data_IF_964482279351
#
_entry.id   IF_964482279351
#
_cell.length_a   1.000
_cell.length_b   1.000
_cell.length_c   1.000
_cell.angle_alpha   90.00
_cell.angle_beta   90.00
_cell.angle_gamma   90.00
#
_symmetry.space_group_name_H-M   'P 1'
#
loop_
_entity.id
_entity.type
_entity.pdbx_description
1 polymer ?
#
# COMPACT_ATOMS: atom_id res chain seq x y z
N UNK A 1 -39.58 -21.29 9.55
CA UNK A 1 -38.21 -20.38 9.85
C UNK A 1 -37.22 -21.22 9.86
N UNK A 2 -36.61 -20.55 11.11
CA UNK A 2 -35.14 -21.12 11.41
C UNK A 2 -34.97 -22.42 11.40
N UNK A 3 -36.14 -23.25 11.74
CA UNK A 3 -35.96 -24.88 11.46
C UNK A 3 -36.72 -25.21 10.21
N UNK A 4 -37.19 -24.76 9.38
CA UNK A 4 -37.64 -25.35 7.95
C UNK A 4 -38.84 -25.50 8.09
N UNK A 5 -39.60 -25.18 9.24
CA UNK A 5 -40.91 -25.23 9.23
C UNK A 5 -41.97 -23.98 8.56
N UNK A 6 -42.91 -24.10 8.23
CA UNK A 6 -43.51 -23.32 7.70
C UNK A 6 -44.24 -22.07 8.78
N UNK A 7 -44.57 -21.25 8.41
CA UNK A 7 -44.60 -20.43 9.64
C UNK A 7 -45.83 -19.79 9.71
N UNK A 8 -46.53 -20.02 11.47
CA UNK A 8 -47.60 -19.65 11.81
C UNK A 8 -48.61 -18.67 11.34
N UNK A 9 -49.70 -18.67 11.02
CA UNK A 9 -50.32 -17.23 10.95
C UNK A 9 -50.43 -16.60 12.00
N UNK A 10 -50.02 -15.17 11.65
CA UNK A 10 -49.61 -14.38 12.79
C UNK A 10 -48.05 -13.80 12.93
N UNK A 11 -47.45 -14.58 11.99
CA UNK A 11 -45.76 -14.61 12.64
C UNK A 11 -45.34 -12.89 11.81
N UNK A 12 -44.92 -12.57 12.59
CA UNK A 12 -44.54 -11.03 11.93
C UNK A 12 -43.56 -11.31 10.80
N UNK A 13 -43.40 -11.99 9.97
CA UNK A 13 -42.18 -12.64 8.76
C UNK A 13 -42.14 -11.10 8.29
N UNK A 14 -42.63 -10.18 7.55
CA UNK A 14 -42.29 -8.94 7.22
C UNK A 14 -41.84 -7.82 8.02
N UNK A 15 -41.93 -8.41 9.08
CA UNK A 15 -40.90 -7.25 10.11
C UNK A 15 -39.74 -7.61 10.04
N UNK A 16 -39.89 -8.82 10.36
CA UNK A 16 -38.02 -9.24 10.78
C UNK A 16 -37.87 -9.07 9.35
N UNK A 17 -38.11 -9.57 7.90
CA UNK A 17 -37.28 -9.18 6.97
C UNK A 17 -36.92 -7.96 6.54
N UNK A 18 -37.63 -6.77 7.14
CA UNK A 18 -37.66 -5.84 6.89
C UNK A 18 -36.52 -5.58 7.88
N UNK A 19 -36.30 -5.97 8.89
CA UNK A 19 -34.93 -5.47 9.85
C UNK A 19 -34.16 -6.24 9.28
N UNK A 20 -34.04 -7.37 8.55
CA UNK A 20 -32.35 -8.11 8.61
C UNK A 20 -32.66 -7.41 6.97
N UNK A 21 -32.83 -6.97 5.92
CA UNK A 21 -32.64 -6.35 4.92
C UNK A 21 -32.06 -4.71 5.53
N UNK A 22 -32.96 -3.98 6.27
CA UNK A 22 -33.08 -2.41 6.64
C UNK A 22 -31.50 -2.44 7.81
N UNK A 23 -31.74 -3.32 8.47
CA UNK A 23 -30.27 -2.87 9.76
C UNK A 23 -28.80 -2.88 8.35
N UNK A 24 -28.44 -4.22 7.85
CA UNK A 24 -27.47 -3.82 6.76
C UNK A 24 -27.34 -2.52 6.36
N UNK A 25 -28.33 -2.18 5.67
CA UNK A 25 -28.52 -1.17 4.63
C UNK A 25 -28.00 0.19 5.57
N UNK A 26 -28.64 0.55 6.43
CA UNK A 26 -28.19 1.29 7.20
C UNK A 26 -27.24 1.47 7.72
N UNK A 27 -26.43 0.83 8.21
CA UNK A 27 -25.26 0.19 8.22
C UNK A 27 -24.05 0.94 6.95
N UNK A 28 -24.52 -0.02 6.53
CA UNK A 28 -23.51 0.27 4.77
C UNK A 28 -23.85 2.26 4.28
N UNK A 29 -25.30 2.33 4.92
CA UNK A 29 -25.33 4.22 4.84
C UNK A 29 -24.57 5.12 5.32
N UNK A 30 -24.17 4.47 6.65
CA UNK A 30 -23.70 5.51 7.90
C UNK A 30 -22.03 5.08 7.50
N UNK A 31 -21.38 3.83 6.99
CA UNK A 31 -20.25 3.83 6.89
C UNK A 31 -20.22 4.82 5.32
N UNK A 32 -20.98 4.34 4.43
CA UNK A 32 -20.76 5.25 3.19
C UNK A 32 -20.77 6.68 3.47
N UNK A 33 -21.62 7.04 4.19
CA UNK A 33 -21.96 8.64 4.67
C UNK A 33 -19.97 8.88 5.52
N UNK A 34 -19.68 8.26 6.31
CA UNK A 34 -18.77 8.19 7.11
C UNK A 34 -17.48 7.89 5.92
N UNK A 35 -17.53 7.19 4.78
CA UNK A 35 -16.43 7.02 3.80
C UNK A 35 -17.13 7.98 2.61
N UNK A 36 -17.90 8.54 2.40
CA UNK A 36 -18.48 9.36 1.27
C UNK A 36 -18.35 10.88 1.89
N UNK A 37 -18.52 11.37 3.09
CA UNK A 37 -17.73 12.44 3.82
C UNK A 37 -16.36 12.29 4.33
N UNK A 38 -15.79 11.77 3.68
CA UNK A 38 -14.47 11.20 4.09
C UNK A 38 -13.77 10.75 3.11
N UNK A 39 -14.24 11.02 2.13
CA UNK A 39 -13.87 10.70 0.45
C UNK A 39 -12.39 11.60 0.09
N UNK A 40 -12.29 12.21 0.83
CA UNK A 40 -11.17 13.03 1.65
C UNK A 40 -10.64 12.64 3.14
N UNK A 41 -10.81 11.20 3.21
CA UNK A 41 -9.75 10.54 4.12
C UNK A 41 -9.29 9.90 3.36
N UNK A 42 -8.17 10.95 2.90
CA UNK A 42 -6.63 10.62 2.21
C UNK A 42 -6.55 10.46 4.10
N UNK A 43 -5.90 8.77 3.89
CA UNK A 43 -5.20 9.09 5.25
C UNK A 43 -3.93 9.61 5.13
N UNK A 44 -4.01 9.97 6.39
CA UNK A 44 -2.90 10.74 6.23
C UNK A 44 -1.64 10.48 5.60
N UNK A 45 -1.18 10.59 4.63
CA UNK A 45 -0.11 10.27 3.76
C UNK A 45 1.26 11.09 3.80
N UNK A 46 1.28 11.90 4.57
CA UNK A 46 2.27 12.80 5.11
C UNK A 46 2.25 13.01 6.21
N UNK A 47 3.40 13.42 6.97
CA UNK A 47 3.27 14.35 8.14
C UNK A 47 4.50 15.87 7.64
N UNK A 48 3.52 16.67 8.54
CA UNK A 48 3.91 18.10 8.39
C UNK A 48 4.48 18.27 10.32
N UNK A 49 5.42 19.47 9.91
CA UNK A 49 5.98 19.81 11.20
C UNK A 49 5.07 20.87 12.14
N UNK A 50 4.27 20.70 13.44
CA UNK A 50 3.65 21.17 13.59
C UNK A 50 4.14 21.99 15.04
N UNK A 51 5.36 22.22 14.62
CA UNK A 51 6.38 22.91 15.61
C UNK A 51 7.61 23.48 15.07
N UNK A 52 8.19 24.54 15.28
CA UNK A 52 9.48 25.10 14.61
C UNK A 52 10.23 24.33 16.00
N UNK A 53 11.20 23.87 15.03
CA UNK A 53 12.76 22.99 15.70
C UNK A 53 13.57 22.23 14.36
N UNK A 54 14.50 21.23 15.00
CA UNK A 54 15.55 21.19 14.14
C UNK A 54 15.26 19.71 14.05
N UNK A 55 15.05 18.75 12.66
CA UNK A 55 14.58 17.36 12.25
C UNK A 55 16.15 16.61 12.89
N UNK A 56 15.38 15.37 13.13
CA UNK A 56 16.57 14.27 13.50
C UNK A 56 15.98 12.88 12.84
N UNK A 57 17.13 12.55 12.16
CA UNK A 57 16.80 11.30 11.32
C UNK A 57 17.32 10.13 12.03
N UNK A 58 16.25 9.01 12.89
CA UNK A 58 17.30 8.36 13.34
C UNK A 58 17.04 6.77 13.08
N UNK A 59 18.64 6.08 12.85
CA UNK A 59 17.92 4.58 12.37
C UNK A 59 17.77 4.67 10.40
N UNK A 60 17.60 5.75 9.60
CA UNK A 60 17.30 5.95 8.43
C UNK A 60 18.55 5.94 7.73
N UNK A 61 18.34 4.55 6.74
CA UNK A 61 19.20 4.84 5.34
C UNK A 61 18.13 4.88 4.18
N UNK A 62 18.67 6.32 3.60
CA UNK A 62 17.86 7.23 2.52
C UNK A 62 18.91 6.46 1.42
N UNK A 63 18.25 6.55 0.31
CA UNK A 63 18.55 6.14 -1.02
C UNK A 63 18.03 7.61 -1.73
N UNK A 64 18.63 8.31 -2.96
CA UNK A 64 18.30 8.77 -4.04
C UNK A 64 17.61 8.15 -5.12
N UNK A 65 16.38 8.07 -5.41
CA UNK A 65 15.49 7.56 -6.79
C UNK A 65 16.20 8.84 -8.16
N UNK A 66 15.68 8.54 -8.82
CA UNK A 66 16.00 8.88 -10.57
C UNK A 66 15.18 10.09 -10.68
N UNK A 67 14.88 10.69 -10.10
CA UNK A 67 13.96 11.69 -9.22
C UNK A 67 14.85 12.25 -8.62
N UNK A 68 15.79 11.96 -8.04
CA UNK A 68 16.51 12.88 -6.94
C UNK A 68 16.00 12.93 -5.13
N UNK A 69 14.84 12.15 -5.48
CA UNK A 69 14.27 12.28 -3.77
C UNK A 69 14.45 11.05 -2.74
N UNK A 70 14.89 11.29 -1.66
CA UNK A 70 15.43 10.83 -0.55
C UNK A 70 14.31 9.61 -0.17
N UNK A 71 14.08 8.64 -0.50
CA UNK A 71 13.58 7.54 -0.41
C UNK A 71 13.81 6.42 0.68
N UNK A 72 13.57 6.11 1.93
CA UNK A 72 13.26 5.03 2.89
C UNK A 72 13.37 3.83 2.96
N UNK A 73 14.88 3.37 2.96
CA UNK A 73 15.16 1.84 2.79
C UNK A 73 15.32 0.45 4.21
N UNK A 74 14.87 1.61 5.49
CA UNK A 74 15.04 1.40 6.56
C UNK A 74 13.84 0.50 7.33
N UNK A 75 13.81 -0.89 7.69
CA UNK A 75 12.27 -1.07 8.37
C UNK A 75 11.85 0.03 9.98
N UNK A 76 12.80 0.47 10.34
CA UNK A 76 12.80 0.95 11.81
C UNK A 76 13.61 1.89 11.74
N UNK A 77 12.87 3.02 11.14
CA UNK A 77 13.08 4.24 11.08
C UNK A 77 11.89 5.29 11.64
N UNK A 78 12.93 6.45 12.64
CA UNK A 78 12.00 7.37 13.28
C UNK A 78 12.45 8.95 12.37
N UNK A 79 11.77 9.82 12.44
CA UNK A 79 12.05 11.32 12.22
C UNK A 79 11.39 11.89 13.64
N UNK A 80 12.61 12.67 14.44
CA UNK A 80 12.74 13.13 15.43
C UNK A 80 12.12 15.06 15.06
N UNK A 81 11.65 15.71 15.50
CA UNK A 81 11.39 16.77 15.71
C UNK A 81 11.74 17.46 17.19
N UNK A 82 13.19 18.08 16.94
CA UNK A 82 13.63 18.74 18.29
C UNK A 82 13.44 20.10 18.70
N UNK A 83 13.53 20.67 19.71
CA UNK A 83 13.98 21.92 20.01
C UNK A 83 15.51 22.51 20.19
N UNK A 84 15.61 23.46 20.00
CA UNK A 84 17.02 23.77 20.50
C UNK A 84 17.59 23.32 21.92
N UNK A 85 16.49 23.68 22.92
CA UNK A 85 16.86 22.57 24.34
C UNK A 85 17.02 21.07 24.20
N UNK A 86 16.90 20.72 23.33
CA UNK A 86 17.15 19.18 22.93
C UNK A 86 15.85 18.31 23.30
N UNK A 87 14.52 19.01 23.38
CA UNK A 87 12.92 18.84 24.12
C UNK A 87 12.47 17.78 22.78
N UNK A 88 12.27 16.70 22.58
CA UNK A 88 11.48 16.26 21.46
C UNK A 88 10.17 16.88 21.17
N UNK A 89 9.59 17.45 20.50
CA UNK A 89 8.43 18.20 20.28
C UNK A 89 7.60 17.17 19.44
N UNK A 90 8.38 16.04 18.28
CA UNK A 90 7.31 15.53 17.64
C UNK A 90 8.21 13.98 17.59
N UNK A 91 7.75 12.65 17.72
CA UNK A 91 8.36 11.19 17.14
C UNK A 91 7.56 10.81 16.58
N UNK A 92 7.69 10.25 14.65
CA UNK A 92 6.87 9.81 14.26
C UNK A 92 7.84 8.42 13.47
N UNK A 93 7.64 7.47 14.22
CA UNK A 93 7.94 6.31 13.15
C UNK A 93 7.60 6.50 11.50
N UNK A 94 8.73 6.06 10.96
CA UNK A 94 8.57 5.95 8.99
C UNK A 94 8.75 4.56 8.41
N UNK A 95 8.21 4.48 8.37
CA UNK A 95 8.14 3.28 6.86
C UNK A 95 8.92 3.29 5.87
N UNK A 96 9.12 1.89 5.57
CA UNK A 96 9.80 1.91 4.66
C UNK A 96 9.40 2.15 3.09
N UNK A 97 10.14 3.09 2.48
CA UNK A 97 9.29 3.30 1.04
C UNK A 97 8.65 4.91 1.19
N UNK A 98 8.89 5.36 2.03
CA UNK A 98 8.24 6.68 2.81
C UNK A 98 9.63 7.43 1.81
N UNK A 99 9.19 8.87 1.19
CA UNK A 99 9.68 9.76 0.91
C UNK A 99 10.33 11.02 1.65
N UNK A 100 11.00 11.57 1.61
CA UNK A 100 11.34 12.70 3.00
C UNK A 100 11.80 13.90 2.10
N UNK A 101 11.89 14.77 2.75
CA UNK A 101 11.60 16.15 2.05
C UNK A 101 12.49 17.01 3.00
N UNK A 102 13.18 16.37 4.16
CA UNK A 102 14.09 17.25 4.96
C UNK A 102 15.81 16.40 4.93
N UNK A 103 16.49 17.08 5.44
CA UNK A 103 17.64 16.31 5.82
C UNK A 103 18.09 16.32 7.62
N UNK A 104 18.46 15.64 7.64
CA UNK A 104 19.33 15.27 9.01
C UNK A 104 19.90 16.78 9.66
N UNK A 105 19.40 17.43 10.73
CA UNK A 105 20.11 18.66 11.34
C UNK A 105 19.49 19.37 10.68
N UNK A 106 18.24 19.47 9.53
CA UNK A 106 17.83 21.11 9.45
C UNK A 106 16.73 21.74 9.83
N UNK A 107 16.64 22.90 10.38
CA UNK A 107 15.54 23.62 11.10
C UNK A 107 14.09 23.80 10.23
N UNK A 108 13.52 23.61 10.79
CA UNK A 108 12.10 23.51 10.03
C UNK A 108 10.75 24.87 10.47
N UNK A 109 10.36 24.89 10.14
CA UNK A 109 8.81 26.34 10.64
C UNK A 109 7.73 25.10 10.27
N UNK A 110 6.61 25.39 11.25
CA UNK A 110 5.41 24.93 11.36
C UNK A 110 4.64 25.05 9.95
N UNK A 111 4.24 23.67 9.38
CA UNK A 111 3.69 23.20 8.62
C UNK A 111 4.59 22.94 7.08
N UNK A 112 6.15 22.62 7.30
CA UNK A 112 7.06 22.13 6.58
C UNK A 112 6.57 20.61 6.28
N UNK A 113 6.39 19.90 4.72
CA UNK A 113 6.32 18.50 4.87
C UNK A 113 7.53 18.10 5.13
N UNK A 114 7.38 17.02 5.97
CA UNK A 114 8.30 16.53 6.48
C UNK A 114 8.81 15.10 5.42
N UNK A 115 7.23 14.49 5.65
CA UNK A 115 7.44 12.90 5.19
C UNK A 115 6.12 12.78 4.20
N UNK A 116 6.36 11.71 3.53
CA UNK A 116 5.10 11.47 2.27
C UNK A 116 4.78 9.84 2.13
N UNK A 117 3.99 9.29 2.35
CA UNK A 117 4.08 8.23 1.76
C UNK A 117 2.85 7.58 0.77
N UNK A 118 2.63 6.33 0.17
CA UNK A 118 1.33 5.68 -0.42
C UNK A 118 0.67 5.14 0.80
N UNK A 119 -0.25 5.68 1.11
CA UNK A 119 -1.23 5.09 1.80
C UNK A 119 -2.12 3.89 1.89
N UNK A 120 -2.24 3.65 0.44
CA UNK A 120 -3.26 2.59 -0.61
C UNK A 120 -1.97 1.71 -1.07
N UNK A 121 -0.90 1.09 -1.02
CA UNK A 121 0.02 0.25 -1.01
C UNK A 121 0.99 -0.05 -0.11
N UNK A 122 1.42 -0.87 0.08
CA UNK A 122 2.92 -1.48 0.47
C UNK A 122 3.80 -1.20 -0.51
N UNK A 123 5.37 -0.93 -0.95
CA UNK A 123 6.10 -1.08 -1.87
C UNK A 123 7.18 -1.47 -1.47
N UNK A 124 7.83 -2.40 -2.73
CA UNK A 124 8.89 -3.09 -2.76
C UNK A 124 10.20 -2.21 -3.52
N UNK A 125 10.91 -1.95 -3.17
CA UNK A 125 11.48 -0.94 -3.67
C UNK A 125 13.28 -2.13 -3.79
N UNK A 126 13.91 -1.58 -5.00
CA UNK A 126 15.39 -2.24 -5.54
C UNK A 126 16.91 -1.19 -4.26
N UNK A 127 17.45 -1.56 -3.68
CA UNK A 127 18.85 -1.18 -3.29
C UNK A 127 20.04 -1.16 -4.58
N UNK A 128 19.81 -1.36 -5.58
CA UNK A 128 20.60 -1.95 -6.51
C UNK A 128 20.19 -1.15 -8.01
N UNK A 129 21.01 -0.73 -8.49
CA UNK A 129 20.97 -0.59 -10.02
C UNK A 129 21.23 -1.08 -11.11
N UNK A 130 20.17 -1.33 -11.87
CA UNK A 130 20.52 -2.51 -13.27
C UNK A 130 19.58 -2.80 -13.96
N UNK A 131 19.16 -3.76 -15.09
CA UNK A 131 18.41 -4.41 -15.80
C UNK A 131 17.62 -5.00 -14.95
N UNK A 132 15.70 -5.03 -15.03
CA UNK A 132 15.19 -5.72 -15.05
C UNK A 132 14.53 -6.95 -15.90
N UNK A 133 15.07 -8.07 -15.35
CA UNK A 133 14.51 -9.52 -16.07
C UNK A 133 13.47 -9.81 -15.27
N UNK A 134 12.33 -10.26 -16.07
CA UNK A 134 10.96 -11.51 -15.43
C UNK A 134 11.40 -12.72 -15.81
N UNK A 135 11.22 -13.66 -14.16
CA UNK A 135 11.52 -15.35 -14.14
C UNK A 135 10.02 -15.63 -14.26
N UNK A 136 9.62 -16.30 -14.80
CA UNK A 136 8.28 -17.38 -14.27
C UNK A 136 6.89 -16.46 -14.28
N UNK A 137 6.99 -15.42 -15.72
CA UNK A 137 6.27 -14.70 -15.33
C UNK A 137 5.58 -14.69 -16.85
N UNK A 138 4.38 -15.59 -17.18
CA UNK A 138 3.89 -15.98 -18.11
C UNK A 138 2.80 -15.36 -18.27
N UNK A 139 2.58 -14.81 -19.08
CA UNK A 139 0.64 -14.22 -19.10
C UNK A 139 0.01 -15.27 -19.30
N UNK A 140 -1.20 -14.54 -18.76
CA UNK A 140 -2.57 -15.38 -18.22
C UNK A 140 -2.04 -17.06 -17.48
N UNK A 141 -0.97 -17.25 -16.91
CA UNK A 141 -0.75 -17.97 -15.79
C UNK A 141 -0.20 -17.30 -14.81
N UNK A 142 0.51 -16.94 -14.88
CA UNK A 142 1.69 -16.16 -13.58
C UNK A 142 1.19 -14.54 -13.53
N UNK A 143 0.86 -13.92 -14.54
CA UNK A 143 0.82 -12.64 -14.86
C UNK A 143 -0.76 -11.92 -16.03
N UNK A 144 -0.99 -11.29 -15.41
CA UNK A 144 -2.22 -10.80 -15.61
C UNK A 144 -1.69 -9.11 -16.41
N UNK A 145 -1.82 -9.00 -17.63
CA UNK A 145 -1.44 -7.35 -18.32
C UNK A 145 -3.09 -6.99 -18.32
N UNK A 146 -3.29 -5.81 -18.09
CA UNK A 146 -4.93 -4.90 -18.62
C UNK A 146 -3.95 -3.58 -18.86
N UNK A 147 -4.66 -3.74 -19.93
CA UNK A 147 -4.76 -2.48 -21.08
C UNK A 147 -5.68 -1.12 -20.83
N UNK A 148 -4.91 -0.12 -21.21
CA UNK A 148 -6.32 1.23 -21.46
C UNK A 148 -7.02 0.76 -22.49
N UNK A 149 -7.65 2.04 -22.49
CA UNK A 149 -8.52 2.16 -23.90
C UNK A 149 -7.61 2.76 -25.56
N UNK A 150 -6.20 2.61 -25.36
CA UNK A 150 -5.05 2.85 -26.14
C UNK A 150 -4.41 1.61 -26.44
N UNK A 151 -4.90 0.55 -26.02
CA UNK A 151 -4.00 -0.68 -26.31
C UNK A 151 -2.63 -0.74 -25.27
N UNK A 152 -2.17 -0.04 -24.58
CA UNK A 152 -1.39 0.21 -23.88
C UNK A 152 -1.62 -0.92 -22.96
N UNK A 153 -0.42 -1.30 -22.24
CA UNK A 153 -0.24 -1.73 -21.00
C UNK A 153 -0.95 -0.95 -19.49
N UNK A 154 -1.59 -1.19 -19.11
CA UNK A 154 -2.20 -0.02 -17.93
C UNK A 154 -1.34 -0.59 -16.87
N UNK A 155 -1.51 -2.10 -16.22
CA UNK A 155 -0.88 -2.55 -15.28
C UNK A 155 -0.99 -4.09 -15.44
N UNK A 156 0.48 -4.82 -14.85
CA UNK A 156 0.50 -5.94 -14.61
C UNK A 156 0.51 -6.32 -13.38
N UNK A 157 -0.59 -7.58 -13.18
CA UNK A 157 -0.56 -8.27 -11.74
C UNK A 157 0.15 -9.84 -11.65
N UNK A 158 0.40 -9.91 -10.58
CA UNK A 158 0.58 -11.46 -10.71
C UNK A 158 -0.71 -12.05 -10.01
N UNK A 159 -0.62 -13.02 -10.88
CA UNK A 159 -1.81 -14.11 -10.64
C UNK A 159 -1.62 -15.29 -9.76
N UNK A 160 -2.25 -15.68 -8.47
CA UNK A 160 -2.37 -17.00 -8.44
C UNK A 160 -2.44 -17.85 -9.08
N UNK A 161 -1.33 -18.84 -8.97
CA UNK A 161 -1.31 -19.84 -9.68
C UNK A 161 -1.32 -21.32 -8.46
N UNK A 162 -1.57 -22.09 -8.70
CA UNK A 162 -1.93 -23.51 -8.48
C UNK A 162 -0.90 -24.78 -8.60
N UNK A 163 0.15 -24.54 -9.16
CA UNK A 163 1.69 -25.74 -9.74
C UNK A 163 2.97 -24.64 -8.47
N UNK A 164 3.42 -26.18 -8.56
CA UNK A 164 4.88 -25.74 -8.16
C UNK A 164 5.68 -25.45 -9.28
N UNK A 165 5.48 -25.25 -10.48
CA UNK A 165 6.46 -25.20 -11.83
C UNK A 165 6.77 -23.78 -11.66
N UNK A 166 6.42 -22.98 -11.42
CA UNK A 166 6.68 -21.24 -11.67
C UNK A 166 6.49 -20.47 -10.13
N UNK A 167 7.76 -19.92 -9.98
CA UNK A 167 8.19 -19.26 -9.35
C UNK A 167 7.99 -17.71 -9.48
N UNK A 168 7.20 -16.34 -10.10
CA UNK A 168 7.30 -15.49 -9.77
C UNK A 168 8.28 -14.77 -9.54
N UNK A 169 9.23 -14.15 -10.08
CA UNK A 169 10.16 -13.34 -9.46
C UNK A 169 10.66 -12.35 -10.62
N UNK A 170 11.48 -11.17 -9.90
CA UNK A 170 12.09 -10.47 -10.88
C UNK A 170 13.47 -10.45 -10.74
N UNK A 171 14.29 -10.12 -11.13
CA UNK A 171 15.99 -10.21 -11.01
C UNK A 171 16.17 -8.82 -11.34
N UNK A 172 17.27 -8.48 -11.00
CA UNK A 172 18.23 -7.05 -11.36
C UNK A 172 19.49 -7.45 -11.82
N UNK A 173 19.91 -7.06 -13.07
CA UNK A 173 21.20 -7.86 -13.76
C UNK A 173 21.84 -6.77 -14.08
N UNK A 174 22.87 -6.62 -13.89
CA UNK A 174 24.21 -5.73 -14.12
C UNK A 174 24.42 -5.07 -15.73
N UNK A 175 25.25 -4.81 -16.40
CA UNK A 175 25.59 -4.39 -17.71
C UNK A 175 26.75 -5.65 -17.95
N UNK A 176 27.00 -7.00 -17.58
CA UNK A 176 27.85 -7.87 -18.06
C UNK A 176 26.59 -9.06 -17.86
N UNK A 177 24.82 -8.99 -17.01
CA UNK A 177 24.30 -10.03 -16.94
C UNK A 177 24.41 -10.49 -16.08
N UNK A 178 25.20 -10.50 -15.04
CA UNK A 178 24.94 -10.66 -13.71
C UNK A 178 24.09 -10.78 -12.78
N UNK A 179 23.37 -11.29 -12.31
CA UNK A 179 21.74 -11.18 -11.10
C UNK A 179 22.49 -10.50 -10.16
N UNK A 180 22.14 -9.51 -9.65
CA UNK A 180 22.77 -8.95 -8.28
C UNK A 180 21.28 -9.14 -7.65
N UNK A 181 20.62 -8.86 -7.57
CA UNK A 181 19.29 -8.71 -6.95
C UNK A 181 17.92 -9.65 -7.23
N UNK A 182 17.69 -10.46 -6.48
CA UNK A 182 16.17 -11.25 -6.77
C UNK A 182 15.26 -10.91 -5.89
N UNK A 183 13.92 -10.85 -6.39
CA UNK A 183 12.78 -10.40 -5.86
C UNK A 183 11.49 -11.02 -6.30
N UNK A 184 10.96 -12.49 -5.39
CA UNK A 184 9.90 -13.06 -5.12
C UNK A 184 8.75 -12.31 -5.15
N UNK A 185 7.96 -12.55 -6.16
CA UNK A 185 6.68 -11.53 -6.72
C UNK A 185 5.47 -12.71 -5.84
N UNK A 186 4.70 -11.83 -4.34
CA UNK A 186 3.86 -12.29 -4.07
C UNK A 186 2.23 -12.16 -5.37
N UNK A 187 1.75 -12.75 -4.99
CA UNK A 187 -0.11 -13.11 -5.36
C UNK A 187 -0.38 -11.64 -5.17
N UNK A 188 -1.12 -11.00 -6.47
CA UNK A 188 -1.50 -9.85 -6.14
C UNK A 188 -1.12 -8.51 -5.97
N UNK A 189 0.05 -8.78 -6.65
CA UNK A 189 1.04 -7.70 -6.16
C UNK A 189 0.86 -7.72 -8.10
N UNK A 190 1.21 -5.77 -7.59
CA UNK A 190 1.05 -5.03 -9.54
C UNK A 190 3.13 -4.34 -9.30
N UNK A 191 3.51 -5.07 -10.89
CA UNK A 191 4.60 -5.03 -10.92
C UNK A 191 4.69 -3.89 -11.83
N UNK A 192 5.82 -2.87 -11.44
CA UNK A 192 6.02 -1.75 -11.62
C UNK A 192 6.83 -1.35 -13.05
N UNK A 193 8.22 -1.25 -12.77
CA UNK A 193 8.83 -1.74 -14.05
C UNK A 193 9.05 -2.67 -15.07
N UNK A 194 9.35 -2.13 -16.29
CA UNK A 194 9.19 -2.70 -17.42
C UNK A 194 9.98 -4.26 -17.75
N UNK A 195 9.93 -5.18 -18.81
CA UNK A 195 11.28 -6.08 -18.70
C UNK A 195 12.21 -5.40 -19.72
N UNK A 196 13.32 -5.75 -19.05
CA UNK A 196 14.60 -4.97 -19.26
C UNK A 196 14.75 -3.78 -19.17
N UNK A 197 13.75 -3.13 -18.47
CA UNK A 197 13.88 -1.56 -17.74
C UNK A 197 15.16 -1.18 -16.70
N UNK A 198 16.02 0.16 -16.91
CA UNK A 198 16.96 0.52 -16.05
C UNK A 198 16.18 0.91 -15.15
N UNK A 199 16.09 0.50 -13.87
CA UNK A 199 15.87 0.29 -12.55
C UNK A 199 17.13 1.45 -11.83
N UNK A 200 17.21 1.88 -11.32
CA UNK A 200 18.29 2.83 -9.74
C UNK A 200 17.53 2.43 -8.51
N UNK A 201 18.81 2.39 -7.58
CA UNK A 201 18.44 1.99 -6.55
C UNK A 201 17.39 3.49 -5.45
N UNK A 202 16.35 3.06 -5.25
CA UNK A 202 15.37 3.25 -4.26
C UNK A 202 14.15 3.61 -5.39
N UNK A 203 13.74 2.84 -6.45
CA UNK A 203 13.07 2.56 -7.61
C UNK A 203 11.91 1.49 -7.34
N UNK A 204 11.01 1.62 -7.17
CA UNK A 204 9.75 0.51 -6.73
C UNK A 204 9.75 -0.40 -7.83
N UNK A 205 9.72 -1.40 -7.44
CA UNK A 205 9.99 -2.67 -8.20
C UNK A 205 8.15 -3.25 -8.28
N UNK A 206 7.69 -3.04 -6.82
CA UNK A 206 6.30 -3.95 -6.78
C UNK A 206 5.52 -3.04 -5.93
N UNK A 207 4.15 -2.93 -6.29
CA UNK A 207 3.33 -2.23 -5.36
C UNK A 207 2.35 -3.08 -4.65
N UNK A 208 1.98 -3.39 -3.82
CA UNK A 208 0.86 -4.57 -2.94
C UNK A 208 -0.27 -3.62 -2.17
N UNK A 209 -1.35 -3.85 -2.81
CA UNK A 209 -2.34 -3.17 -2.05
C UNK A 209 -2.77 -3.32 -0.68
N UNK A 210 -2.76 -2.19 0.01
CA UNK A 210 -2.83 -2.52 1.84
C UNK A 210 -4.30 -3.37 1.61
N UNK A 211 -4.75 -4.18 2.22
CA UNK A 211 -6.40 -4.71 2.21
C UNK A 211 -6.34 -3.85 3.38
N UNK A 212 -7.60 -2.97 2.64
CA UNK A 212 -8.26 -2.30 3.54
C UNK A 212 -9.15 -2.98 4.33
N UNK A 213 -9.13 -3.31 5.66
CA UNK A 213 -9.81 -3.92 6.63
C UNK A 213 -11.01 -4.67 6.05
N UNK A 214 -11.47 -5.67 5.30
CA UNK A 214 -12.96 -6.04 4.55
C UNK A 214 -13.22 -5.97 5.56
N UNK A 215 -14.32 -5.01 5.41
CA UNK A 215 -15.66 -4.96 6.73
C UNK A 215 -16.26 -6.55 6.56
N UNK A 216 -15.51 -7.25 7.87
CA UNK A 216 -16.18 -8.77 8.11
C UNK A 216 -17.91 -8.82 7.98
N UNK A 217 -18.20 -7.57 8.53
CA UNK A 217 -19.77 -6.94 9.20
C UNK A 217 -20.76 -7.46 8.13
N UNK A 218 -20.53 -7.47 6.97
CA UNK A 218 -21.88 -7.49 6.42
C UNK A 218 -22.07 -9.27 6.02
N UNK A 219 -21.61 -10.28 6.83
CA UNK A 219 -22.35 -11.33 6.93
C UNK A 219 -23.04 -12.02 8.40
N UNK A 220 -23.41 -10.85 9.00
CA UNK A 220 -24.06 -11.14 10.38
C UNK A 220 -25.43 -10.83 9.83
N UNK A 221 -25.91 -11.38 9.16
CA UNK A 221 -27.67 -11.05 9.26
C UNK A 221 -28.15 -11.54 10.43
N UNK A 222 -29.57 -11.56 10.83
CA UNK A 222 -30.01 -12.19 12.31
C UNK A 222 -30.43 -13.37 12.17
N UNK A 223 -30.15 -14.18 12.74
CA UNK A 223 -30.80 -15.63 12.43
C UNK A 223 -31.90 -15.81 12.00
N UNK A 224 -31.79 -16.87 10.66
CA UNK A 224 -33.14 -17.19 9.96
C UNK A 224 -33.79 -17.84 10.60
#
# INVERSE_FOLDING_TARGET
LSRGILADVGTTVGIIAAQSIGEPGTQLTMRTFHIGGIATGVSESSYAAKHKGTVELRGMRLVKNKDGQNIVLSRKSHLVLASKDGRVLQDHPIEYGTQVFVEDGQEVTVGTKLVEWDGSNNVILTDKTGYVRYIDLVENVTLKETFDDNDNVASRSILEHKGERYQPALSIVDDSDNEIAHFYLPTGGFIVPEPNQKVEAGDVILKMPRELSKTKDITGGLPR
#
